data_IF_354731796782
#
_entry.id   IF_354731796782
#
_cell.length_a   1.000
_cell.length_b   1.000
_cell.length_c   1.000
_cell.angle_alpha   90.00
_cell.angle_beta   90.00
_cell.angle_gamma   90.00
#
_symmetry.space_group_name_H-M   'P 1'
#
loop_
_entity.id
_entity.type
_entity.pdbx_description
1 polymer ?
#
# COMPACT_ATOMS: atom_id res chain seq x y z
N UNK A 1 19.51 6.35 8.71
CA UNK A 1 18.00 6.47 9.45
C UNK A 1 17.21 5.92 8.11
N UNK A 2 16.43 4.88 8.47
CA UNK A 2 15.01 3.96 7.47
C UNK A 2 13.74 4.30 8.00
N UNK A 3 13.31 4.78 6.57
CA UNK A 3 12.05 4.87 7.14
C UNK A 3 10.91 4.35 6.13
N UNK A 4 9.74 3.46 6.90
CA UNK A 4 8.96 3.21 6.18
C UNK A 4 7.37 3.59 5.97
N UNK A 5 7.65 4.59 4.64
CA UNK A 5 5.92 5.06 4.28
C UNK A 5 5.12 3.87 3.73
N UNK A 6 4.21 3.67 4.58
CA UNK A 6 2.89 2.93 4.78
C UNK A 6 1.56 4.27 5.04
N UNK A 7 0.43 3.68 3.48
CA UNK A 7 -0.42 4.44 3.91
C UNK A 7 -1.41 4.12 3.53
N UNK A 8 -1.70 2.40 4.19
CA UNK A 8 -2.82 1.43 4.36
C UNK A 8 -2.44 0.09 3.96
N UNK A 9 -2.70 -0.92 4.49
CA UNK A 9 -3.05 -2.05 4.06
C UNK A 9 -4.15 -2.78 2.85
N UNK A 10 -3.79 -3.17 1.81
CA UNK A 10 -4.58 -3.01 1.24
C UNK A 10 -4.40 -3.43 -0.55
N UNK A 11 -5.20 -3.46 -1.73
CA UNK A 11 -4.49 -3.86 -2.74
C UNK A 11 -5.52 -2.26 -3.54
N UNK A 12 -4.45 -1.24 -4.31
CA UNK A 12 -4.94 -0.56 -5.63
C UNK A 12 -5.23 -1.20 -6.71
N UNK A 13 -6.50 -0.66 -7.25
CA UNK A 13 -6.47 -1.63 -8.72
C UNK A 13 -6.50 -0.23 -9.61
N UNK A 14 -5.48 0.25 -10.76
CA UNK A 14 -5.47 0.86 -11.75
C UNK A 14 -6.32 0.12 -12.59
N UNK A 15 -6.56 1.13 -13.68
CA UNK A 15 -7.08 0.92 -14.96
C UNK A 15 -6.55 -0.03 -15.39
N UNK A 16 -7.16 -0.98 -16.25
CA UNK A 16 -6.52 -2.55 -16.60
C UNK A 16 -6.02 -3.68 -15.62
N UNK A 17 -5.66 -3.24 -14.42
CA UNK A 17 -5.29 -4.12 -13.65
C UNK A 17 -6.24 -5.22 -13.10
N UNK A 18 -7.77 -4.72 -12.98
CA UNK A 18 -8.79 -5.00 -12.48
C UNK A 18 -9.10 -6.45 -13.37
N UNK A 19 -8.77 -6.96 -13.97
CA UNK A 19 -9.39 -7.82 -14.95
C UNK A 19 -8.30 -8.81 -14.76
N UNK A 20 -7.17 -8.49 -14.51
CA UNK A 20 -5.78 -9.82 -13.92
C UNK A 20 -5.95 -10.28 -12.35
N UNK A 21 -6.52 -8.90 -11.73
CA UNK A 21 -6.55 -9.36 -10.37
C UNK A 21 -7.63 -10.16 -10.19
N UNK A 22 -8.87 -10.10 -10.88
CA UNK A 22 -10.47 -11.00 -10.58
C UNK A 22 -9.99 -11.73 -11.51
N UNK A 23 -9.11 -12.02 -12.56
CA UNK A 23 -8.60 -13.70 -13.09
C UNK A 23 -7.61 -14.43 -11.98
N UNK A 24 -6.47 -13.75 -11.79
CA UNK A 24 -6.31 -14.20 -10.54
C UNK A 24 -6.77 -14.94 -9.16
N UNK A 25 -7.63 -14.33 -8.97
CA UNK A 25 -8.06 -14.81 -7.36
C UNK A 25 -9.22 -15.97 -8.19
N UNK A 26 -9.58 -15.95 -9.26
CA UNK A 26 -10.52 -17.19 -9.81
C UNK A 26 -9.65 -18.38 -10.01
N UNK A 27 -8.69 -18.10 -10.49
CA UNK A 27 -7.37 -18.86 -10.44
C UNK A 27 -6.86 -19.57 -9.25
N UNK A 28 -6.38 -18.80 -8.36
CA UNK A 28 -5.85 -19.37 -7.17
C UNK A 28 -6.48 -19.42 -6.13
N UNK A 29 -8.08 -18.69 -5.92
CA UNK A 29 -8.98 -18.82 -4.74
C UNK A 29 -10.27 -18.57 -5.63
N UNK A 30 -10.60 -19.89 -5.50
CA UNK A 30 -11.98 -20.35 -5.84
C UNK A 30 -12.98 -19.80 -5.15
N UNK A 31 -13.79 -18.99 -6.08
CA UNK A 31 -15.25 -18.60 -5.40
C UNK A 31 -14.84 -16.95 -4.36
N UNK A 32 -13.12 -16.42 -4.85
CA UNK A 32 -13.10 -15.68 -3.60
C UNK A 32 -13.25 -14.20 -4.62
N UNK A 33 -12.98 -14.42 -6.60
CA UNK A 33 -13.37 -13.27 -6.85
C UNK A 33 -15.15 -13.03 -7.00
N UNK A 34 -15.44 -13.58 -6.72
CA UNK A 34 -17.30 -12.70 -6.77
C UNK A 34 -17.91 -12.52 -5.03
N UNK A 35 -16.84 -12.64 -4.25
CA UNK A 35 -16.79 -12.05 -2.74
C UNK A 35 -15.97 -10.55 -3.13
N UNK A 36 -15.12 -10.67 -3.81
CA UNK A 36 -14.25 -8.87 -4.08
C UNK A 36 -15.41 -7.95 -5.02
N UNK A 37 -15.94 -8.83 -6.00
CA UNK A 37 -16.55 -8.02 -6.78
C UNK A 37 -18.40 -7.53 -6.16
N UNK A 38 -18.54 -8.00 -5.30
CA UNK A 38 -19.59 -7.55 -4.62
C UNK A 38 -19.14 -6.56 -3.95
N UNK A 39 -17.95 -6.60 -2.84
CA UNK A 39 -17.49 -5.56 -2.08
C UNK A 39 -16.83 -4.63 -2.85
N UNK A 40 -16.14 -4.52 -3.80
CA UNK A 40 -15.36 -3.62 -4.10
C UNK A 40 -15.37 -3.28 -5.41
N UNK A 41 -16.49 -3.84 -6.26
CA UNK A 41 -17.19 -3.71 -7.68
C UNK A 41 -15.47 -3.18 -8.38
N UNK A 42 -15.74 -2.12 -9.37
CA UNK A 42 -14.79 -1.17 -9.80
C UNK A 42 -13.86 0.06 -8.99
N UNK A 43 -14.00 -0.38 -7.60
CA UNK A 43 -13.40 0.72 -7.01
C UNK A 43 -11.75 0.65 -6.57
N UNK A 44 -11.12 1.69 -6.68
CA UNK A 44 -9.59 2.30 -7.34
C UNK A 44 -8.96 1.26 -5.77
N UNK A 45 -9.88 1.27 -4.61
CA UNK A 45 -8.98 0.61 -3.46
C UNK A 45 -9.38 -0.37 -2.84
N UNK A 46 -8.81 -1.62 -2.72
CA UNK A 46 -9.63 -2.62 -1.84
C UNK A 46 -8.78 -2.87 -0.63
N UNK A 47 -9.39 -1.66 0.29
CA UNK A 47 -8.73 -2.33 1.42
C UNK A 47 -9.09 -2.84 2.26
N UNK A 48 -8.17 -3.44 3.17
CA UNK A 48 -7.99 -5.04 3.78
C UNK A 48 -9.52 -4.70 5.08
N UNK A 49 -10.07 -5.81 5.07
CA UNK A 49 -11.28 -5.78 6.23
C UNK A 49 -10.25 -5.53 7.99
N UNK A 50 -9.22 -6.31 7.93
CA UNK A 50 -8.34 -6.12 9.15
C UNK A 50 -7.39 -5.27 9.00
N UNK A 51 -7.47 -3.80 8.32
CA UNK A 51 -6.81 -2.55 7.86
C UNK A 51 -6.63 -2.19 9.56
N UNK A 52 -7.57 -1.45 10.11
CA UNK A 52 -7.47 -1.19 11.17
C UNK A 52 -5.88 -1.80 12.62
N UNK A 53 -6.50 -3.50 12.41
CA UNK A 53 -5.76 -3.95 13.45
C UNK A 53 -4.27 -4.22 12.96
N UNK A 54 -4.34 -4.54 11.38
CA UNK A 54 -2.67 -4.57 10.82
C UNK A 54 -2.19 -3.13 10.54
N UNK A 55 -2.53 -1.77 10.47
CA UNK A 55 -1.64 -0.80 10.80
C UNK A 55 -1.95 -0.64 12.14
N UNK A 56 -2.43 -0.79 13.21
CA UNK A 56 -1.65 -0.67 14.54
C UNK A 56 -0.53 -1.71 14.76
N UNK A 57 -0.44 -3.28 14.33
CA UNK A 57 0.70 -3.94 14.30
C UNK A 57 1.37 -2.93 13.48
N UNK A 58 1.46 -2.58 12.22
CA UNK A 58 2.35 -1.88 11.69
C UNK A 58 2.97 -0.83 12.40
N UNK A 59 2.21 0.05 13.14
CA UNK A 59 2.87 1.18 14.24
C UNK A 59 3.58 0.78 15.35
N UNK A 60 3.03 -0.54 15.90
CA UNK A 60 3.76 -1.05 17.18
C UNK A 60 4.97 -1.21 16.88
N UNK A 61 5.09 -2.27 15.87
CA UNK A 61 6.39 -2.28 15.13
C UNK A 61 7.47 -2.00 14.85
N UNK A 62 7.07 -0.99 14.13
CA UNK A 62 7.90 0.82 13.82
C UNK A 62 8.37 0.96 14.99
N UNK A 63 7.33 1.57 16.06
CA UNK A 63 8.02 2.23 17.65
C UNK A 63 8.86 1.17 17.99
N UNK A 64 8.71 -0.24 18.14
CA UNK A 64 9.72 -1.17 18.97
C UNK A 64 10.75 -1.41 17.95
N UNK A 65 10.78 -0.83 16.83
CA UNK A 65 12.31 -1.16 16.04
C UNK A 65 13.01 -0.13 15.57
N UNK A 66 12.39 1.39 16.68
CA UNK A 66 12.97 2.57 16.02
C UNK A 66 13.26 2.80 14.78
N UNK A 67 11.89 2.62 14.04
CA UNK A 67 11.46 2.77 12.70
C UNK A 67 10.67 4.09 12.41
N UNK A 68 11.02 5.25 11.70
CA UNK A 68 10.29 6.36 11.32
C UNK A 68 9.20 5.66 10.29
N UNK A 69 8.04 6.00 10.62
CA UNK A 69 6.89 5.52 10.35
C UNK A 69 5.58 6.36 9.97
N UNK A 70 6.00 7.51 10.32
CA UNK A 70 4.92 8.72 10.84
C UNK A 70 5.01 9.54 8.97
N UNK A 71 3.95 9.56 8.06
CA UNK A 71 3.89 10.11 7.07
C UNK A 71 4.76 11.52 7.07
N UNK A 72 4.11 11.91 7.76
CA UNK A 72 4.23 13.26 8.29
C UNK A 72 6.12 13.86 8.28
N UNK A 73 6.75 12.64 9.20
CA UNK A 73 8.07 12.72 9.36
C UNK A 73 8.56 12.71 7.89
N UNK A 74 8.27 11.49 7.66
CA UNK A 74 8.85 10.81 6.35
C UNK A 74 8.88 11.96 5.13
N UNK A 75 7.87 12.51 4.72
CA UNK A 75 7.44 13.68 4.38
C UNK A 75 8.28 15.09 4.87
N UNK A 76 8.26 15.31 5.71
CA UNK A 76 9.30 16.15 6.46
C UNK A 76 11.14 16.63 6.33
N UNK A 77 11.43 14.73 6.41
CA UNK A 77 12.60 14.74 6.16
C UNK A 77 13.15 14.46 4.55
N UNK A 78 12.40 14.28 3.79
CA UNK A 78 12.47 14.15 2.08
C UNK A 78 12.28 15.12 2.02
N UNK A 79 11.61 16.43 2.59
CA UNK A 79 11.67 18.07 2.10
C UNK A 79 13.29 18.46 2.35
N UNK A 80 14.09 18.05 3.32
CA UNK A 80 15.44 18.32 3.52
C UNK A 80 16.05 18.68 2.14
N UNK A 81 15.78 17.62 0.84
CA UNK A 81 16.82 17.20 0.30
C UNK A 81 16.46 18.30 -0.78
N UNK A 82 17.77 18.49 -1.53
CA UNK A 82 17.51 19.15 -3.13
C UNK A 82 17.06 18.63 -4.05
N UNK A 83 16.15 18.95 -5.10
CA UNK A 83 15.82 18.26 -6.03
C UNK A 83 17.12 17.43 -6.76
N UNK A 84 18.25 17.75 -6.83
CA UNK A 84 19.28 17.49 -7.57
C UNK A 84 19.72 15.99 -6.53
N UNK A 85 19.34 16.10 -5.55
CA UNK A 85 19.85 14.79 -4.43
C UNK A 85 18.04 13.52 -4.63
N UNK A 86 17.01 14.00 -4.69
CA UNK A 86 16.19 13.47 -4.87
C UNK A 86 15.62 12.81 -6.52
N UNK A 87 16.74 12.60 -7.11
CA UNK A 87 16.57 12.23 -8.95
C UNK A 87 16.10 10.89 -8.61
N UNK A 88 14.99 10.51 -8.97
CA UNK A 88 14.55 9.52 -9.15
C UNK A 88 15.00 8.45 -10.15
N UNK A 89 15.32 7.47 -10.26
CA UNK A 89 15.70 6.43 -11.37
C UNK A 89 14.45 6.23 -12.22
N UNK A 90 14.38 6.99 -12.92
CA UNK A 90 13.80 6.84 -14.14
C UNK A 90 14.71 6.06 -15.34
N UNK A 91 13.69 4.89 -15.02
CA UNK A 91 15.01 3.88 -16.32
C UNK A 91 14.95 4.29 -17.46
N UNK A 92 15.82 4.60 -18.23
CA UNK A 92 16.19 4.20 -19.52
C UNK A 92 15.28 3.66 -20.36
#
# INVERSE_FOLDING_TARGET
>A
MHGILCFGIGTTLRDGDLEHFYAALDRHFPGLKQKYIQKYGFCYSCTSDNHPALMALFHDECEKHGVMHDVGQIFGYLNEFSDQELRQLSRL
#
